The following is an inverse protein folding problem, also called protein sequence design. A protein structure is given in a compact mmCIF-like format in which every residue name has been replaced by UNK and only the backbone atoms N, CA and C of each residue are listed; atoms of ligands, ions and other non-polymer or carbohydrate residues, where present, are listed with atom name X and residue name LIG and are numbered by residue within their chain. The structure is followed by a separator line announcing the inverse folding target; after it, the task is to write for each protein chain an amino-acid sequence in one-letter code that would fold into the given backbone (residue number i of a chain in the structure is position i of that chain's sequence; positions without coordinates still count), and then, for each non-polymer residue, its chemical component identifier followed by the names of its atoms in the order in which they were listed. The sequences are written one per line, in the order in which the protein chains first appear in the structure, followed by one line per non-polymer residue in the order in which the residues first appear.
data_IF_893572009129
#
_entry.id   IF_893572009129
#
_cell.length_a   1.000
_cell.length_b   1.000
_cell.length_c   1.000
_cell.angle_alpha   90.00
_cell.angle_beta   90.00
_cell.angle_gamma   90.00
#
_symmetry.space_group_name_H-M   'P 1'
#
loop_
_entity.id
_entity.type
_entity.pdbx_description
1 polymer ?
#
# COMPACT_ATOMS: atom_id res chain seq x y z
N UNK A 1 11.12 2.74 -36.41
CA UNK A 1 10.33 1.72 -35.77
C UNK A 1 9.04 1.90 -36.32
N UNK A 2 8.80 0.84 -36.55
CA UNK A 2 6.63 0.58 -36.64
C UNK A 2 6.36 0.37 -35.37
N UNK A 3 5.10 1.40 -34.98
CA UNK A 3 4.36 1.33 -34.00
C UNK A 3 3.11 0.93 -34.14
N UNK A 4 2.53 0.33 -34.62
CA UNK A 4 1.46 -0.14 -35.46
C UNK A 4 0.66 -1.22 -34.63
N UNK A 5 1.45 -1.87 -33.90
CA UNK A 5 1.02 -2.66 -32.88
C UNK A 5 1.70 -2.96 -31.59
N UNK A 6 1.70 -1.68 -31.28
CA UNK A 6 2.33 -1.19 -29.73
C UNK A 6 0.96 -0.63 -28.32
N UNK A 7 0.65 -1.33 -27.68
CA UNK A 7 -0.40 -0.90 -27.04
C UNK A 7 0.23 0.54 -26.34
N UNK A 8 -0.25 1.78 -26.42
CA UNK A 8 0.10 2.64 -25.45
C UNK A 8 -1.06 3.01 -24.04
N UNK A 9 -0.40 2.86 -22.81
CA UNK A 9 -0.92 3.26 -21.98
C UNK A 9 -0.48 4.27 -20.90
N UNK A 10 -0.82 5.28 -20.76
CA UNK A 10 -0.82 6.80 -20.05
C UNK A 10 -1.68 6.69 -19.29
N UNK A 11 -0.88 7.54 -18.39
CA UNK A 11 -1.32 7.12 -16.66
C UNK A 11 -0.38 8.59 -15.82
N UNK A 12 -1.21 9.45 -15.13
CA UNK A 12 -1.14 10.73 -13.90
C UNK A 12 -2.14 10.62 -13.54
N UNK A 13 -1.35 11.57 -12.28
CA UNK A 13 -1.99 11.42 -11.02
C UNK A 13 -3.78 12.60 -11.39
N UNK A 14 -3.39 13.29 -12.45
CA UNK A 14 -4.82 14.58 -12.70
C UNK A 14 -5.41 15.38 -11.78
N UNK A 15 -3.97 16.10 -10.67
CA UNK A 15 -4.72 16.69 -9.62
C UNK A 15 -5.31 17.75 -10.38
N UNK A 16 -6.68 18.23 -9.59
CA UNK A 16 -7.68 18.81 -9.48
C UNK A 16 -8.55 18.56 -10.34
N UNK A 17 -8.69 17.63 -11.36
CA UNK A 17 -9.39 16.85 -12.14
C UNK A 17 -11.01 16.97 -11.59
N UNK A 18 -11.01 16.31 -10.30
CA UNK A 18 -11.96 15.72 -9.36
C UNK A 18 -12.75 17.33 -8.94
N UNK A 19 -11.84 18.62 -9.04
CA UNK A 19 -12.94 19.82 -9.27
C UNK A 19 -13.66 20.14 -10.70
N UNK A 20 -13.21 20.27 -11.89
CA UNK A 20 -13.47 19.89 -12.88
C UNK A 20 -14.46 19.25 -13.06
N UNK A 21 -14.76 17.88 -12.63
CA UNK A 21 -15.63 16.93 -12.69
C UNK A 21 -16.70 17.39 -12.02
N UNK A 22 -16.49 17.59 -10.41
CA UNK A 22 -17.61 18.51 -9.20
C UNK A 22 -17.96 19.38 -9.96
N UNK A 23 -17.62 20.97 -10.33
CA UNK A 23 -18.13 21.72 -11.27
C UNK A 23 -18.86 21.44 -11.68
N UNK A 24 -18.81 20.72 -13.12
CA UNK A 24 -19.75 19.94 -14.06
C UNK A 24 -20.92 19.55 -13.34
N UNK A 25 -21.02 18.82 -12.34
CA UNK A 25 -22.23 18.21 -11.84
C UNK A 25 -22.65 19.37 -11.14
N UNK A 26 -22.07 20.29 -10.83
CA UNK A 26 -23.07 21.25 -9.98
C UNK A 26 -23.70 22.30 -10.91
N UNK A 27 -23.24 22.76 -11.98
CA UNK A 27 -23.95 23.18 -12.76
C UNK A 27 -25.05 22.94 -13.54
N UNK A 28 -25.51 22.01 -13.21
CA UNK A 28 -27.04 20.85 -13.81
C UNK A 28 -28.44 20.95 -12.61
N UNK A 29 -27.74 21.43 -11.49
CA UNK A 29 -28.84 21.51 -10.11
C UNK A 29 -28.85 22.77 -9.96
N UNK A 30 -29.91 23.59 -10.57
CA UNK A 30 -30.32 24.83 -10.09
C UNK A 30 -31.67 24.27 -9.84
N UNK A 31 -32.17 23.44 -8.73
CA UNK A 31 -33.29 23.14 -8.90
C UNK A 31 -33.56 22.78 -7.19
N UNK A 32 -35.12 23.57 -6.49
CA UNK A 32 -35.32 23.36 -5.28
C UNK A 32 -35.00 21.29 -4.64
N UNK A 33 -34.10 20.82 -4.15
CA UNK A 33 -33.75 19.85 -3.63
C UNK A 33 -33.02 18.77 -4.12
N UNK A 34 -31.77 19.68 -4.40
CA UNK A 34 -30.21 18.99 -4.47
C UNK A 34 -30.14 18.96 -3.31
N UNK A 35 -29.50 17.13 -2.88
CA UNK A 35 -28.80 16.35 -1.96
C UNK A 35 -27.39 17.53 -2.36
N UNK A 36 -27.04 18.75 -1.02
CA UNK A 36 -25.81 18.96 -1.05
C UNK A 36 -24.78 18.31 -0.27
N UNK A 37 -24.37 16.93 -0.96
CA UNK A 37 -23.61 16.11 0.09
C UNK A 37 -21.99 17.09 -0.43
N UNK A 38 -21.42 17.20 0.75
CA UNK A 38 -20.23 17.95 0.68
C UNK A 38 -19.58 17.30 -0.35
N UNK A 39 -18.20 18.21 -1.15
CA UNK A 39 -17.57 17.61 -2.03
C UNK A 39 -16.37 17.08 -1.44
N UNK A 40 -16.18 17.30 -0.07
CA UNK A 40 -15.31 16.86 0.69
C UNK A 40 -15.72 15.24 1.57
N UNK A 41 -16.87 14.95 1.29
CA UNK A 41 -17.14 13.74 1.98
C UNK A 41 -17.43 12.80 0.63
N UNK A 42 -17.29 12.91 -0.62
CA UNK A 42 -16.85 11.94 -1.80
C UNK A 42 -15.48 11.56 -2.00
N UNK A 43 -15.05 9.98 -1.87
CA UNK A 43 -13.30 9.77 -2.49
C UNK A 43 -13.46 10.36 -3.34
N UNK A 44 -12.22 11.14 -3.99
CA UNK A 44 -11.93 11.10 -5.09
C UNK A 44 -11.88 10.11 -6.01
N UNK A 45 -11.87 8.67 -6.06
CA UNK A 45 -11.99 8.19 -6.87
C UNK A 45 -13.82 7.48 -7.51
N UNK A 46 -14.42 7.58 -6.75
CA UNK A 46 -16.04 8.06 -6.91
C UNK A 46 -16.38 9.24 -7.75
N UNK A 47 -16.00 10.42 -7.82
CA UNK A 47 -15.76 11.50 -8.57
C UNK A 47 -15.16 11.06 -9.99
N UNK A 48 -13.99 10.49 -9.96
CA UNK A 48 -13.34 10.31 -10.99
C UNK A 48 -13.99 9.28 -12.14
N UNK A 49 -14.78 8.20 -11.43
CA UNK A 49 -16.10 7.81 -12.30
C UNK A 49 -16.91 8.33 -13.42
N UNK A 50 -16.96 9.25 -13.25
CA UNK A 50 -17.68 10.52 -14.16
C UNK A 50 -17.32 11.41 -14.66
N UNK A 51 -16.29 10.76 -15.42
CA UNK A 51 -14.89 11.57 -15.70
C UNK A 51 -15.36 11.32 -17.36
N UNK A 52 -15.74 12.42 -17.69
CA UNK A 52 -16.12 12.54 -19.43
C UNK A 52 -14.27 13.32 -20.53
N UNK A 53 -14.39 13.06 -21.33
CA UNK A 53 -13.45 13.24 -22.73
C UNK A 53 -13.63 15.10 -22.69
N UNK A 54 -14.50 15.59 -22.23
CA UNK A 54 -14.73 17.33 -22.36
C UNK A 54 -14.13 17.63 -21.01
N UNK A 55 -13.82 16.89 -20.00
CA UNK A 55 -13.36 17.15 -18.77
C UNK A 55 -12.03 17.50 -18.82
N UNK A 56 -11.16 16.64 -19.32
CA UNK A 56 -9.83 16.14 -20.34
C UNK A 56 -9.69 17.75 -20.84
N UNK A 57 -10.07 18.02 -21.74
CA UNK A 57 -9.84 19.44 -22.60
C UNK A 57 -9.82 20.68 -21.12
N UNK A 58 -10.82 20.58 -20.37
CA UNK A 58 -10.95 21.62 -19.37
C UNK A 58 -9.45 21.77 -18.56
N UNK A 59 -8.89 20.41 -18.63
CA UNK A 59 -7.91 20.14 -17.46
C UNK A 59 -7.01 20.70 -18.26
N UNK A 60 -7.08 20.84 -20.05
CA UNK A 60 -5.47 21.25 -20.59
C UNK A 60 -5.36 19.83 -21.71
N UNK A 61 -5.57 19.63 -21.79
CA UNK A 61 -5.18 18.32 -22.63
C UNK A 61 -5.67 18.80 -24.07
N UNK A 62 -4.84 18.24 -25.29
CA UNK A 62 -5.46 19.21 -26.59
C UNK A 62 -6.46 18.37 -26.96
N UNK A 63 -7.61 18.49 -27.42
CA UNK A 63 -8.58 17.71 -28.38
C UNK A 63 -7.92 16.58 -29.51
N UNK A 64 -6.66 16.81 -30.17
CA UNK A 64 -5.77 15.79 -30.98
C UNK A 64 -5.26 14.46 -29.93
N UNK A 65 -4.89 14.54 -29.06
CA UNK A 65 -4.54 13.87 -28.34
C UNK A 65 -5.64 13.42 -27.18
N UNK A 66 -6.60 13.97 -26.91
CA UNK A 66 -7.74 13.11 -26.23
C UNK A 66 -8.44 12.25 -27.26
N UNK A 67 -8.39 12.59 -28.86
CA UNK A 67 -9.25 11.67 -29.75
C UNK A 67 -8.38 10.59 -30.13
N UNK A 68 -7.22 10.67 -29.85
CA UNK A 68 -6.42 9.56 -30.05
C UNK A 68 -6.45 8.21 -28.56
N UNK A 69 -6.50 8.51 -27.53
CA UNK A 69 -6.88 7.87 -26.28
C UNK A 69 -8.04 7.57 -26.02
N UNK A 70 -8.97 6.56 -26.65
CA UNK A 70 -10.38 6.57 -26.89
C UNK A 70 -10.99 6.43 -25.04
N UNK A 71 -10.22 5.17 -24.76
CA UNK A 71 -10.26 4.30 -23.61
C UNK A 71 -9.72 5.23 -22.32
N UNK A 72 -10.28 5.42 -21.49
CA UNK A 72 -10.34 6.27 -20.18
C UNK A 72 -11.02 5.39 -18.91
N UNK A 73 -9.61 5.21 -17.61
CA UNK A 73 -10.13 4.06 -16.90
C UNK A 73 -9.70 4.86 -15.79
N UNK A 74 -10.55 4.75 -14.72
CA UNK A 74 -10.03 5.56 -13.67
C UNK A 74 -9.85 4.37 -12.45
N UNK A 75 -9.27 4.60 -11.87
CA UNK A 75 -8.99 4.02 -10.34
C UNK A 75 -9.39 3.92 -9.13
N UNK A 76 -9.55 3.28 -8.29
CA UNK A 76 -10.44 3.76 -7.19
C UNK A 76 -8.85 3.42 -6.14
N UNK A 77 -9.57 4.12 -4.68
CA UNK A 77 -8.45 3.79 -4.08
C UNK A 77 -8.57 2.51 -2.58
N UNK A 78 -6.89 2.01 -2.55
CA UNK A 78 -6.98 0.76 -2.06
C UNK A 78 -7.67 0.37 -0.72
N UNK A 79 -8.53 -0.34 -0.58
CA UNK A 79 -8.93 -0.91 0.78
C UNK A 79 -7.91 -1.54 1.28
N UNK A 80 -8.36 -1.77 2.63
CA UNK A 80 -7.81 -2.13 3.31
C UNK A 80 -7.17 -3.91 3.02
N UNK A 81 -7.94 -4.86 2.65
CA UNK A 81 -8.23 -5.65 2.07
C UNK A 81 -7.02 -5.97 1.28
N UNK A 82 -7.21 -5.09 -0.31
CA UNK A 82 -6.24 -5.12 -1.10
C UNK A 82 -5.11 -4.36 -0.64
N UNK A 83 -4.57 -3.90 0.20
CA UNK A 83 -3.23 -3.30 0.78
C UNK A 83 -2.47 -4.22 1.52
N UNK A 84 -3.15 -5.34 2.27
CA UNK A 84 -2.60 -6.89 2.76
C UNK A 84 -2.53 -7.93 1.99
N UNK A 85 -3.35 -7.67 0.37
CA UNK A 85 -2.86 -9.08 -0.57
C UNK A 85 -1.74 -8.02 -1.17
N UNK A 86 -1.61 -6.93 -1.25
CA UNK A 86 -0.26 -6.01 -1.65
C UNK A 86 0.34 -6.76 -1.42
N UNK A 87 0.43 -6.57 0.39
CA UNK A 87 1.72 -7.16 1.03
C UNK A 87 2.04 -8.36 1.24
N UNK A 88 1.45 -9.55 0.58
CA UNK A 88 1.45 -10.91 0.97
C UNK A 88 2.08 -11.68 -0.40
N UNK A 89 0.50 -11.55 -1.21
CA UNK A 89 0.83 -12.16 -2.48
C UNK A 89 1.49 -12.24 -3.92
N UNK A 90 2.13 -11.25 -3.85
CA UNK A 90 2.88 -10.88 -4.90
C UNK A 90 3.99 -11.61 -4.87
N UNK A 91 4.52 -11.97 -5.92
CA UNK A 91 5.78 -12.90 -6.13
C UNK A 91 7.10 -12.21 -5.17
N UNK A 92 6.92 -10.63 -5.63
CA UNK A 92 7.63 -9.94 -4.95
C UNK A 92 7.22 -9.19 -3.56
N UNK A 93 6.84 -9.29 -2.58
CA UNK A 93 5.32 -8.37 -2.20
C UNK A 93 6.64 -8.77 -1.04
N UNK A 94 6.64 -7.69 0.08
CA UNK A 94 6.92 -6.69 0.73
C UNK A 94 7.22 -7.29 2.18
N UNK A 95 6.49 -8.16 2.89
CA UNK A 95 6.72 -9.34 3.21
C UNK A 95 7.75 -10.27 3.27
N UNK A 96 7.79 -11.05 1.71
CA UNK A 96 8.38 -11.84 1.27
C UNK A 96 10.24 -10.91 1.41
N UNK A 97 10.32 -10.05 1.01
CA UNK A 97 11.27 -9.45 1.18
C UNK A 97 12.24 -9.27 2.49
N UNK A 98 11.07 -8.89 3.00
CA UNK A 98 12.00 -8.63 4.69
C UNK A 98 12.78 -10.01 4.98
N UNK A 99 11.43 -11.10 4.97
CA UNK A 99 11.66 -12.65 5.40
C UNK A 99 12.85 -12.93 4.63
N UNK A 100 13.59 -12.50 3.64
CA UNK A 100 14.48 -13.16 2.95
C UNK A 100 15.73 -11.99 3.07
N UNK A 101 15.40 -11.34 3.79
CA UNK A 101 16.55 -10.12 4.58
C UNK A 101 16.99 -10.60 5.75
N UNK A 102 16.28 -11.08 6.78
CA UNK A 102 16.55 -12.08 7.68
C UNK A 102 16.54 -13.18 7.92
N UNK A 103 16.04 -14.43 6.60
CA UNK A 103 16.83 -15.70 6.34
C UNK A 103 18.18 -15.55 5.81
N UNK A 104 18.82 -14.57 5.54
CA UNK A 104 20.33 -14.05 5.35
C UNK A 104 21.08 -14.35 6.99
N UNK A 105 20.74 -13.68 7.46
CA UNK A 105 21.10 -14.00 9.18
C UNK A 105 20.68 -14.98 10.29
N UNK A 106 19.84 -16.45 9.62
CA UNK A 106 19.71 -17.61 9.93
C UNK A 106 18.20 -17.24 10.59
N UNK A 107 17.81 -16.43 10.37
CA UNK A 107 16.45 -16.19 11.38
C UNK A 107 14.88 -16.27 10.38
N UNK A 108 14.16 -16.57 10.80
CA UNK A 108 13.02 -16.79 10.23
C UNK A 108 12.25 -15.23 10.36
N UNK A 109 11.58 -14.18 9.41
CA UNK A 109 10.70 -13.31 10.20
C UNK A 109 9.24 -13.79 10.30
N UNK A 110 8.03 -13.55 10.71
CA UNK A 110 6.92 -14.36 10.85
C UNK A 110 6.20 -12.85 11.17
N UNK A 111 4.94 -12.86 10.39
CA UNK A 111 4.13 -11.52 10.72
C UNK A 111 2.81 -12.13 11.06
N UNK A 112 1.87 -11.85 12.13
CA UNK A 112 0.95 -12.31 12.31
C UNK A 112 0.05 -11.12 11.59
N UNK A 113 -1.42 -11.94 11.55
CA UNK A 113 -2.27 -11.63 10.71
C UNK A 113 -2.83 -10.23 11.09
N UNK A 114 -3.12 -9.72 12.69
CA UNK A 114 -3.30 -8.48 13.09
C UNK A 114 -1.92 -7.65 13.23
N UNK A 115 -0.73 -7.76 12.86
CA UNK A 115 0.17 -7.19 12.31
C UNK A 115 -0.59 -6.45 10.90
N UNK A 116 -0.82 -7.17 9.82
CA UNK A 116 -0.63 -7.03 9.01
C UNK A 116 -1.84 -5.95 8.82
N UNK A 117 -2.92 -6.61 9.42
CA UNK A 117 -3.70 -5.31 9.75
C UNK A 117 -3.53 -4.04 9.81
N UNK A 118 -2.88 -4.26 10.97
CA UNK A 118 -2.19 -2.42 11.46
C UNK A 118 -1.45 -2.16 10.35
N UNK A 119 -0.49 -2.64 9.82
CA UNK A 119 0.21 -1.75 8.80
C UNK A 119 -0.71 -0.94 7.66
N UNK A 120 -1.81 -2.25 7.05
CA UNK A 120 -2.70 -1.37 6.32
C UNK A 120 -3.64 -0.46 6.72
N UNK A 121 -4.01 -0.62 8.04
CA UNK A 121 -4.95 0.12 8.58
C UNK A 121 -4.03 2.14 8.86
N UNK A 122 -2.69 2.22 9.35
CA UNK A 122 -1.86 2.75 8.82
C UNK A 122 -1.79 3.71 7.66
N UNK A 123 -1.51 2.54 6.40
CA UNK A 123 -1.52 3.01 5.43
C UNK A 123 -2.95 3.98 4.72
N UNK A 124 -4.04 3.46 5.49
CA UNK A 124 -5.27 4.24 4.85
C UNK A 124 -5.09 5.18 5.33
N UNK A 125 -4.71 5.28 6.68
CA UNK A 125 -4.93 6.64 7.87
C UNK A 125 -4.47 7.51 7.18
N UNK A 126 -2.91 7.75 6.68
CA UNK A 126 -2.04 8.52 6.08
C UNK A 126 -2.40 8.50 4.86
N UNK A 127 -3.26 8.30 4.26
CA UNK A 127 -3.60 8.33 2.69
C UNK A 127 -2.60 7.89 2.12
N UNK A 128 -1.97 7.35 1.54
CA UNK A 128 -0.52 6.89 0.83
C UNK A 128 -0.73 6.04 0.42
N UNK A 129 -1.80 5.04 0.59
CA UNK A 129 -2.01 3.62 -0.12
C UNK A 129 -1.06 3.04 -0.15
N UNK A 130 -0.89 2.14 -1.26
CA UNK A 130 0.74 0.90 -1.65
C UNK A 130 2.19 1.91 -1.53
N UNK A 131 1.99 3.20 -1.90
CA UNK A 131 3.41 3.64 -1.65
C UNK A 131 3.73 3.64 -0.39
N UNK A 132 2.96 4.06 0.31
CA UNK A 132 3.51 3.88 2.02
C UNK A 132 3.40 2.44 2.46
N UNK A 133 3.48 1.81 2.15
CA UNK A 133 3.20 0.35 3.20
C UNK A 133 4.84 0.38 3.08
N UNK A 134 5.60 -0.09 2.06
CA UNK A 134 7.35 0.51 2.19
C UNK A 134 7.99 1.04 3.77
N UNK A 135 7.38 2.56 3.88
CA UNK A 135 8.07 3.29 4.74
C UNK A 135 7.53 2.46 6.21
N UNK A 136 6.36 2.71 6.24
CA UNK A 136 5.65 1.45 7.21
C UNK A 136 6.04 0.53 8.22
N UNK A 137 6.31 -0.25 6.92
CA UNK A 137 7.24 -1.89 7.28
C UNK A 137 8.86 -1.72 7.99
N UNK A 138 9.68 -0.81 7.29
CA UNK A 138 10.36 0.00 7.67
C UNK A 138 10.84 0.76 8.75
N UNK A 139 9.47 1.52 9.17
CA UNK A 139 9.42 2.00 10.45
C UNK A 139 9.34 1.07 11.61
N UNK A 140 8.84 -0.12 11.39
CA UNK A 140 8.29 -1.11 12.70
C UNK A 140 9.69 -2.32 12.38
N UNK A 141 10.57 -2.34 11.44
CA UNK A 141 11.12 -3.38 11.47
C UNK A 141 12.97 -2.61 11.27
N UNK A 142 13.30 -1.71 11.41
CA UNK A 142 14.17 -0.56 11.35
C UNK A 142 15.27 -0.77 12.76
N UNK A 143 14.69 -1.10 13.96
CA UNK A 143 16.01 -0.99 14.92
C UNK A 143 15.65 -2.68 15.34
N UNK A 144 15.04 -3.85 14.92
CA UNK A 144 15.06 -5.29 14.55
C UNK A 144 15.90 -5.30 13.62
N UNK A 145 16.21 -4.94 12.62
CA UNK A 145 17.06 -5.80 11.86
C UNK A 145 18.51 -4.78 12.17
N UNK A 146 18.48 -3.57 12.82
CA UNK A 146 19.96 -3.27 13.10
C UNK A 146 20.54 -4.07 14.40
N UNK A 147 19.38 -4.54 15.67
CA UNK A 147 19.90 -5.81 16.41
C UNK A 147 20.24 -6.83 16.12
N UNK A 148 19.51 -7.61 15.30
CA UNK A 148 19.34 -8.81 14.73
C UNK A 148 20.76 -9.59 14.56
N UNK A 149 22.27 -8.97 13.78
CA UNK A 149 22.96 -9.94 13.82
C UNK A 149 24.29 -9.73 15.10
N UNK A 150 23.37 -8.92 16.18
CA UNK A 150 24.00 -8.89 17.73
C UNK A 150 23.19 -10.00 18.59
N UNK A 151 21.66 -10.75 17.90
CA UNK A 151 21.51 -11.29 18.61
C UNK A 151 22.03 -12.88 18.39
N UNK A 152 22.27 -13.17 19.65
CA UNK A 152 23.24 -14.85 19.26
C UNK A 152 21.40 -15.83 19.93
N UNK A 153 21.77 -16.94 18.62
CA UNK A 153 20.72 -18.23 19.07
C UNK A 153 19.19 -17.57 18.68
N UNK A 154 19.04 -16.44 18.40
CA UNK A 154 17.35 -16.33 17.73
C UNK A 154 17.14 -17.14 16.22
N UNK A 155 16.17 -17.78 16.41
CA UNK A 155 15.72 -18.49 15.15
C UNK A 155 14.51 -17.74 14.43
N UNK A 156 13.48 -17.37 15.45
CA UNK A 156 12.70 -16.43 15.23
C UNK A 156 11.98 -15.29 15.42
N UNK A 157 11.70 -14.42 14.77
CA UNK A 157 11.25 -12.69 15.40
C UNK A 157 10.16 -13.13 14.54
N UNK A 158 8.77 -12.57 15.73
CA UNK A 158 7.92 -13.00 15.54
C UNK A 158 7.02 -11.35 15.53
N UNK A 159 6.38 -10.36 14.64
CA UNK A 159 5.64 -9.41 14.55
C UNK A 159 4.40 -9.78 14.87
N UNK A 160 3.86 -8.72 16.07
CA UNK A 160 1.87 -9.59 16.68
C UNK A 160 1.89 -7.29 16.01
N UNK A 161 0.51 -7.60 16.50
CA UNK A 161 -0.31 -6.09 16.72
C UNK A 161 0.33 -4.64 17.68
N UNK A 162 0.83 -5.30 18.81
CA UNK A 162 1.36 -4.22 19.40
C UNK A 162 2.94 -3.94 18.98
N UNK A 163 3.46 -4.62 18.37
CA UNK A 163 4.85 -4.16 17.42
C UNK A 163 4.40 -3.38 16.63
N UNK A 164 3.66 -3.79 15.64
CA UNK A 164 2.95 -2.45 14.30
C UNK A 164 2.21 -1.59 14.92
N UNK A 165 1.78 -1.55 15.86
CA UNK A 165 1.00 -0.27 16.20
C UNK A 165 2.11 0.55 17.33
N UNK A 166 2.75 0.25 18.63
CA UNK A 166 3.29 0.93 19.46
C UNK A 166 4.31 1.28 19.11
N UNK A 167 5.39 -0.31 18.64
CA UNK A 167 6.41 0.08 18.18
C UNK A 167 7.10 -0.78 19.58
N UNK A 168 6.54 -1.52 20.14
CA UNK A 168 7.10 -2.32 21.22
C UNK A 168 8.24 -3.36 20.13
N UNK A 169 8.73 -4.30 21.19
CA UNK A 169 9.83 -4.85 20.75
C UNK A 169 9.21 -6.35 20.69
N UNK A 170 9.53 -6.87 19.26
CA UNK A 170 9.24 -8.29 18.53
C UNK A 170 9.41 -9.04 19.65
N UNK A 171 8.71 -10.22 19.29
CA UNK A 171 8.77 -11.79 20.41
C UNK A 171 10.20 -12.37 19.46
N UNK A 172 10.92 -12.46 19.83
CA UNK A 172 12.36 -13.71 19.79
C UNK A 172 11.92 -14.90 20.14
N UNK A 173 12.33 -16.01 19.26
CA UNK A 173 12.47 -17.52 19.56
C UNK A 173 13.39 -18.00 19.24
N UNK A 174 14.20 -18.35 20.43
CA UNK A 174 15.74 -18.68 20.77
C UNK A 174 15.49 -20.03 20.79
N UNK A 175 16.81 -20.91 19.51
CA UNK A 175 16.56 -22.48 19.81
C UNK A 175 17.05 -22.75 20.95
N UNK A 176 15.91 -24.06 21.20
CA UNK A 176 15.93 -25.53 22.51
C UNK A 176 17.77 -25.18 22.38
N UNK A 177 18.52 -24.71 23.63
CA UNK A 177 19.43 -25.40 24.49
C UNK A 177 19.27 -26.92 24.24
N UNK A 178 20.11 -27.95 23.06
CA UNK A 178 20.09 -28.65 23.54
C UNK A 178 20.75 -29.26 24.67
N UNK A 179 20.11 -30.55 25.69
CA UNK A 179 20.69 -30.61 27.09
C UNK A 179 21.91 -31.64 26.66
N UNK A 180 23.12 -31.50 25.93
CA UNK A 180 24.19 -32.49 25.18
C UNK A 180 25.26 -32.24 26.20
N UNK A 181 25.08 -31.09 27.28
CA UNK A 181 26.68 -30.90 28.06
C UNK A 181 26.48 -31.32 29.20
N UNK A 182 25.41 -32.43 29.38
CA UNK A 182 25.48 -33.16 31.26
C UNK A 182 26.36 -34.58 31.30
N UNK A 183 26.42 -35.50 29.96
CA UNK A 183 27.05 -36.87 29.93
C UNK A 183 28.32 -37.15 29.92
N UNK A 184 28.99 -36.06 30.41
CA UNK A 184 30.57 -36.43 29.97
C UNK A 184 31.77 -35.94 31.04
N UNK A 185 30.66 -36.11 32.40
CA UNK A 185 31.47 -36.02 33.64
C UNK A 185 31.08 -36.89 34.62
N UNK A 186 31.58 -38.23 33.96
CA UNK A 186 31.92 -39.22 35.19
C UNK A 186 32.76 -39.97 34.60
#
# INVERSE_FOLDING_TARGET
VDTTNILFICGGAFAGLDKIISSRGQGSSIGFGADVSSPDDRQTGEILRDLEPEDLLKFGLIPEFVGRLPVLATLEELEKNALIQILTEPKNALVKQYQRLFEMEDVKLNFLEPALDCVAEKAVERKTGARGLRSIMEDILLDTMYDLPELEGVEEVVINREVAEEGARPLYIYADRKKDDLDNSA
#
